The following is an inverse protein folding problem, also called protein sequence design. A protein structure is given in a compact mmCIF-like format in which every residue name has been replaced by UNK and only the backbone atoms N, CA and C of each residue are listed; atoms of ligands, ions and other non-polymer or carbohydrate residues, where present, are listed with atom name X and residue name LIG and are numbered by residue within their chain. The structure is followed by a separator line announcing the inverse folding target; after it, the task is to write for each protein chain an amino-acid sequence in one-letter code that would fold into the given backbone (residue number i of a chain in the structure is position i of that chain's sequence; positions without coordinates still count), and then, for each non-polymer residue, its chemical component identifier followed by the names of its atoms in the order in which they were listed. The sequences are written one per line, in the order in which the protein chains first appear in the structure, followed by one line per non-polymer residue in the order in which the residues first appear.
data_IF_194647127273
#
_entry.id   IF_194647127273
#
_cell.length_a   1.000
_cell.length_b   1.000
_cell.length_c   1.000
_cell.angle_alpha   90.00
_cell.angle_beta   90.00
_cell.angle_gamma   90.00
#
_symmetry.space_group_name_H-M   'P 1'
#
loop_
_entity.id
_entity.type
_entity.pdbx_description
1 polymer ?
#
# COMPACT_ATOMS: atom_id res chain seq x y z
N UNK A 1 -12.84 -18.23 -14.21
CA UNK A 1 -11.13 -18.10 -14.13
C UNK A 1 -10.23 -16.71 -13.99
N UNK A 2 -11.53 -15.54 -13.10
CA UNK A 2 -11.02 -14.62 -12.15
C UNK A 2 -10.22 -15.21 -10.86
N UNK A 3 -11.21 -16.62 -10.39
CA UNK A 3 -10.68 -16.65 -8.89
C UNK A 3 -9.32 -17.04 -8.58
N UNK A 4 -8.67 -17.26 -8.87
CA UNK A 4 -7.09 -18.10 -8.44
C UNK A 4 -6.12 -16.97 -8.35
N UNK A 5 -6.01 -16.09 -9.37
CA UNK A 5 -4.88 -14.76 -8.99
C UNK A 5 -5.47 -14.04 -7.57
N UNK A 6 -7.22 -13.68 -7.40
CA UNK A 6 -7.24 -13.18 -6.60
C UNK A 6 -6.96 -13.68 -5.40
N UNK A 7 -7.89 -15.52 -4.92
CA UNK A 7 -6.83 -16.04 -4.27
C UNK A 7 -5.74 -16.16 -3.25
N UNK A 8 -4.66 -16.62 -4.83
CA UNK A 8 -3.53 -16.90 -4.52
C UNK A 8 -2.58 -15.56 -3.95
N UNK A 9 -2.59 -14.10 -4.50
CA UNK A 9 -1.99 -13.18 -5.33
C UNK A 9 -2.49 -11.63 -4.37
N UNK A 10 -3.73 -11.62 -4.58
CA UNK A 10 -4.22 -10.65 -3.80
C UNK A 10 -4.98 -10.54 -2.57
N UNK A 11 -5.42 -11.72 -2.11
CA UNK A 11 -6.02 -11.35 -0.40
C UNK A 11 -4.77 -11.52 0.06
N UNK A 12 -3.90 -12.24 0.17
CA UNK A 12 -2.09 -11.50 0.80
C UNK A 12 -1.89 -10.16 1.07
N UNK A 13 -1.85 -9.51 -0.17
CA UNK A 13 -1.80 -7.89 -0.27
C UNK A 13 -3.06 -7.26 0.68
N UNK A 14 -4.02 -7.88 0.49
CA UNK A 14 -5.60 -7.36 1.09
C UNK A 14 -5.27 -7.06 2.08
N UNK A 15 -5.06 -8.04 3.27
CA UNK A 15 -4.85 -8.02 4.42
C UNK A 15 -3.54 -7.30 5.03
N UNK A 16 -2.95 -7.10 4.27
CA UNK A 16 -1.58 -6.08 4.85
C UNK A 16 -2.01 -4.92 4.38
N UNK A 17 -2.32 -4.21 3.37
CA UNK A 17 -2.58 -3.11 3.01
C UNK A 17 -2.54 -2.04 4.46
N UNK A 18 -3.57 -2.17 5.19
CA UNK A 18 -3.53 -1.41 6.13
C UNK A 18 -2.35 -0.78 7.17
N UNK A 19 -1.21 -1.36 7.01
CA UNK A 19 -0.17 -1.43 7.29
C UNK A 19 0.81 -0.25 6.61
N UNK A 20 1.01 1.52 7.24
CA UNK A 20 1.59 1.96 6.48
C UNK A 20 3.40 1.58 6.62
N UNK A 21 4.05 1.05 7.29
CA UNK A 21 5.39 0.47 7.28
C UNK A 21 5.40 -0.76 6.44
N UNK A 22 4.68 -1.61 6.15
CA UNK A 22 4.64 -2.50 5.23
C UNK A 22 4.61 -2.16 3.82
N UNK A 23 3.43 -1.23 3.08
CA UNK A 23 3.22 -0.96 2.14
C UNK A 23 4.12 -1.36 0.74
N UNK A 24 5.15 -0.36 0.92
CA UNK A 24 6.29 -0.26 -0.22
C UNK A 24 6.85 -2.17 -0.51
N UNK A 25 6.87 -2.38 1.28
CA UNK A 25 7.52 -4.11 0.63
C UNK A 25 6.30 -5.11 0.24
N UNK A 26 5.49 -4.84 0.66
CA UNK A 26 4.22 -5.34 0.15
C UNK A 26 3.81 -5.53 -1.46
N UNK A 27 3.48 -3.89 -2.17
CA UNK A 27 3.86 -3.43 -3.84
C UNK A 27 4.65 -4.68 -4.11
N UNK A 28 5.97 -4.32 -3.68
CA UNK A 28 7.04 -4.99 -4.34
C UNK A 28 6.78 -6.44 -4.53
N UNK A 29 6.00 -7.20 -3.46
CA UNK A 29 6.12 -8.57 -3.34
C UNK A 29 4.96 -9.11 -4.12
N UNK A 30 3.46 -8.37 -4.07
CA UNK A 30 2.42 -8.04 -5.38
C UNK A 30 3.24 -7.84 -6.95
N UNK A 31 3.83 -7.13 -7.06
CA UNK A 31 4.36 -7.06 -8.24
C UNK A 31 5.55 -7.85 -9.24
N UNK A 32 5.95 -8.64 -7.93
CA UNK A 32 6.68 -9.87 -8.32
C UNK A 32 6.12 -11.39 -8.86
N UNK A 33 4.99 -11.28 -8.15
CA UNK A 33 3.95 -12.61 -7.88
C UNK A 33 3.76 -12.33 -9.13
N UNK A 34 3.35 -10.70 -9.30
CA UNK A 34 1.79 -10.74 -10.86
C UNK A 34 3.04 -10.86 -12.13
N UNK A 35 4.25 -10.49 -11.79
CA UNK A 35 5.35 -10.86 -13.31
C UNK A 35 5.54 -12.32 -13.15
N UNK A 36 5.84 -13.14 -12.06
CA UNK A 36 5.99 -14.95 -12.33
C UNK A 36 4.94 -15.02 -12.62
N UNK A 37 3.49 -14.51 -12.55
CA UNK A 37 1.98 -15.59 -13.23
C UNK A 37 2.34 -15.49 -14.39
N UNK A 38 3.26 -14.53 -15.21
CA UNK A 38 3.33 -14.69 -16.77
C UNK A 38 3.50 -16.12 -16.81
N UNK A 39 4.37 -17.12 -16.39
CA UNK A 39 4.91 -18.92 -16.59
C UNK A 39 3.54 -19.29 -16.54
N UNK A 40 2.03 -18.69 -15.94
CA UNK A 40 0.77 -19.47 -15.74
C UNK A 40 -0.27 -18.79 -16.92
N UNK A 41 0.05 -18.21 -17.07
CA UNK A 41 -1.00 -16.92 -17.86
C UNK A 41 -0.30 -15.80 -18.40
N UNK A 42 -0.23 -15.40 -19.88
CA UNK A 42 1.13 -14.28 -19.74
C UNK A 42 -0.33 -12.98 -20.18
N UNK A 43 -1.14 -13.40 -20.58
CA UNK A 43 -2.22 -12.51 -20.83
C UNK A 43 -2.92 -11.57 -19.97
N UNK A 44 -3.14 -12.30 -18.87
CA UNK A 44 -3.63 -11.91 -17.60
C UNK A 44 -2.15 -10.91 -16.64
N UNK A 45 -1.30 -11.67 -16.56
CA UNK A 45 -0.17 -11.13 -15.72
C UNK A 45 0.01 -9.68 -16.73
N UNK A 46 0.37 -9.74 -18.23
CA UNK A 46 0.89 -8.79 -18.62
C UNK A 46 -0.53 -7.06 -17.86
N UNK A 47 -1.94 -7.53 -18.35
CA UNK A 47 -2.74 -6.45 -18.14
C UNK A 47 -2.84 -6.34 -16.58
N UNK A 48 -3.13 -7.23 -15.87
CA UNK A 48 -2.52 -6.67 -14.66
C UNK A 48 -1.40 -6.02 -13.77
N UNK A 49 -0.08 -6.32 -14.21
CA UNK A 49 1.42 -6.11 -13.87
C UNK A 49 0.84 -4.34 -14.50
N UNK A 50 0.46 -4.19 -15.88
CA UNK A 50 0.34 -2.91 -16.72
C UNK A 50 -0.25 -1.83 -16.03
N UNK A 51 -1.41 -2.73 -14.91
CA UNK A 51 -2.28 -1.83 -14.18
C UNK A 51 -1.82 -1.44 -13.20
N UNK A 52 -1.13 -2.28 -12.39
CA UNK A 52 -0.74 -2.63 -11.07
C UNK A 52 0.52 -1.34 -10.78
N UNK A 53 1.39 -1.17 -12.04
CA UNK A 53 2.09 -0.30 -11.89
C UNK A 53 2.11 1.33 -12.22
N UNK A 54 0.70 1.57 -12.52
CA UNK A 54 0.08 3.09 -12.02
C UNK A 54 -0.19 3.01 -10.51
N UNK A 55 -0.23 2.09 -10.20
CA UNK A 55 -0.31 2.35 -8.25
C UNK A 55 0.52 2.14 -7.49
N UNK A 56 1.93 1.82 -7.68
CA UNK A 56 3.19 1.74 -7.16
C UNK A 56 3.01 3.00 -6.28
N UNK A 57 2.18 3.60 -5.48
CA UNK A 57 2.82 4.99 -4.83
C UNK A 57 3.65 4.13 -3.78
N UNK A 58 3.81 3.70 -3.03
CA UNK A 58 4.97 3.21 -1.82
C UNK A 58 6.04 3.02 -1.97
N UNK A 59 6.31 2.98 -3.44
CA UNK A 59 7.92 2.45 -3.70
C UNK A 59 8.21 3.88 -4.05
N UNK A 60 7.63 4.85 -3.91
CA UNK A 60 7.83 6.34 -4.79
C UNK A 60 9.57 6.74 -3.86
N UNK A 61 10.54 7.66 -3.92
CA UNK A 61 11.80 8.20 -3.35
C UNK A 61 10.73 8.50 -2.30
N UNK A 62 9.85 9.17 -1.82
CA UNK A 62 9.48 9.69 -0.58
C UNK A 62 9.05 8.68 0.22
N UNK A 63 8.19 7.79 -0.03
CA UNK A 63 7.10 6.75 0.25
C UNK A 63 8.05 5.73 0.57
N UNK A 64 9.16 5.27 0.32
CA UNK A 64 10.15 3.82 0.53
C UNK A 64 10.46 3.60 1.27
N UNK A 65 10.93 4.69 2.30
CA UNK A 65 11.44 5.19 3.96
C UNK A 65 10.51 4.38 4.39
N UNK A 66 8.53 4.25 4.82
CA UNK A 66 8.14 3.49 5.64
C UNK A 66 8.46 1.76 5.66
N UNK A 67 9.03 1.70 4.47
CA UNK A 67 9.91 0.05 4.66
C UNK A 67 11.07 0.02 5.61
N UNK A 68 11.38 0.53 6.33
CA UNK A 68 12.20 0.93 7.52
C UNK A 68 11.75 0.55 8.70
N UNK A 69 10.73 0.43 8.88
CA UNK A 69 10.03 0.17 9.72
C UNK A 69 8.87 -0.97 9.67
N UNK A 70 9.22 -2.03 8.88
CA UNK A 70 8.50 -3.37 8.43
C UNK A 70 9.40 -4.23 9.06
N UNK A 71 9.34 -4.97 10.05
CA UNK A 71 10.08 -6.64 10.39
C UNK A 71 10.04 -7.40 9.72
N UNK A 72 9.76 -7.57 8.09
CA UNK A 72 9.85 -8.19 7.20
C UNK A 72 10.89 -8.17 6.65
N UNK A 73 11.47 -7.10 6.41
CA UNK A 73 13.18 -5.98 6.00
C UNK A 73 14.09 -6.29 6.38
N UNK A 74 14.75 -7.22 6.10
CA UNK A 74 16.05 -7.68 7.03
C UNK A 74 17.20 -5.98 7.51
N UNK A 75 17.74 -6.55 8.02
CA UNK A 75 18.91 -5.47 8.73
C UNK A 75 20.00 -5.04 7.56
N UNK A 76 20.41 -5.87 6.77
CA UNK A 76 20.73 -6.15 5.33
C UNK A 76 20.52 -5.15 4.75
N UNK A 77 18.97 -5.27 3.98
CA UNK A 77 18.55 -4.28 3.64
C UNK A 77 18.14 -2.94 4.04
N UNK A 78 18.14 -3.04 5.18
CA UNK A 78 18.04 -1.51 5.56
C UNK A 78 18.92 -0.66 5.64
N UNK A 79 20.40 -1.33 6.04
CA UNK A 79 21.64 -1.02 5.78
C UNK A 79 22.18 -0.30 4.28
N UNK A 80 21.11 -1.20 3.21
CA UNK A 80 21.36 -0.77 1.95
C UNK A 80 20.79 0.31 1.64
N UNK A 81 19.15 0.17 2.15
CA UNK A 81 18.66 1.72 2.33
C UNK A 81 19.17 2.84 2.53
N UNK A 82 19.84 2.82 4.01
CA UNK A 82 20.15 3.78 4.73
C UNK A 82 21.00 4.24 3.82
N UNK A 83 22.26 4.00 3.30
CA UNK A 83 23.22 3.97 2.52
C UNK A 83 22.61 4.77 1.25
N UNK A 84 21.68 4.35 0.27
CA UNK A 84 21.51 4.84 -0.85
C UNK A 84 20.73 5.97 -0.62
N UNK A 85 20.09 6.48 0.73
CA UNK A 85 19.38 7.68 1.42
C UNK A 85 20.56 8.62 1.41
N UNK A 86 21.86 7.99 1.70
CA UNK A 86 23.13 8.79 1.91
C UNK A 86 24.00 9.40 1.09
N UNK A 87 24.08 8.75 -0.30
CA UNK A 87 24.33 9.17 -1.56
C UNK A 87 23.69 10.59 -2.26
N UNK A 88 24.69 11.12 -2.69
CA UNK A 88 24.28 12.24 -3.33
C UNK A 88 24.20 13.05 -4.89
N UNK A 89 23.58 11.20 -5.32
CA UNK A 89 23.86 10.91 -6.36
C UNK A 89 22.23 11.48 -7.21
N UNK A 90 21.73 13.01 -6.65
CA UNK A 90 20.72 13.73 -7.08
C UNK A 90 20.71 13.75 -8.56
N UNK A 91 20.37 12.21 -9.01
CA UNK A 91 19.41 12.64 -10.60
C UNK A 91 17.95 12.75 -10.40
N UNK A 92 18.29 14.50 -10.49
CA UNK A 92 16.73 15.27 -10.73
C UNK A 92 15.86 14.37 -11.57
N UNK A 93 14.74 13.25 -10.85
CA UNK A 93 13.97 13.03 -11.83
C UNK A 93 12.78 13.92 -10.76
N UNK A 94 12.42 14.77 -11.97
CA UNK A 94 11.43 15.82 -11.94
C UNK A 94 10.23 15.40 -11.08
N UNK A 95 9.52 15.73 -10.64
CA UNK A 95 8.12 14.95 -9.76
C UNK A 95 7.33 15.11 -11.18
N UNK A 96 6.72 13.97 -11.06
CA UNK A 96 5.22 14.08 -11.05
C UNK A 96 4.42 12.47 -11.28
N UNK A 97 4.25 12.27 -9.78
CA UNK A 97 2.71 11.44 -9.85
C UNK A 97 2.91 9.79 -9.88
N UNK A 98 3.57 9.06 -10.92
CA UNK A 98 3.70 8.01 -10.84
C UNK A 98 5.41 7.62 -11.03
N UNK A 99 5.89 6.14 -10.37
CA UNK A 99 6.70 5.86 -10.76
C UNK A 99 6.42 4.77 -12.02
N UNK A 100 7.34 5.11 -13.16
CA UNK A 100 7.45 4.53 -14.42
C UNK A 100 8.90 3.61 -13.78
N UNK A 101 7.99 2.25 -13.48
CA UNK A 101 8.86 0.90 -13.27
C UNK A 101 8.99 0.45 -14.39
N UNK A 102 9.91 0.10 -15.21
CA UNK A 102 10.22 -1.08 -16.44
C UNK A 102 10.01 -2.47 -15.61
N UNK A 103 8.57 -2.81 -16.48
CA UNK A 103 8.36 -3.80 -15.73
C UNK A 103 9.29 -5.24 -15.80
N UNK A 104 10.46 -5.40 -16.98
CA UNK A 104 11.33 -5.89 -17.52
C UNK A 104 12.28 -6.07 -16.12
N UNK A 105 13.09 -5.40 -16.05
CA UNK A 105 13.95 -5.23 -15.06
C UNK A 105 13.42 -5.03 -13.41
N UNK A 106 11.43 -4.58 -13.29
CA UNK A 106 11.02 -5.19 -11.92
C UNK A 106 11.16 -6.24 -11.02
N UNK A 107 11.90 -6.99 -12.22
CA UNK A 107 12.27 -8.63 -10.93
C UNK A 107 12.99 -8.68 -10.59
N UNK A 108 14.28 -7.90 -10.28
CA UNK A 108 15.71 -8.04 -9.96
C UNK A 108 15.51 -6.79 -8.65
N UNK A 109 14.89 -5.96 -9.32
CA UNK A 109 14.95 -4.65 -8.05
C UNK A 109 14.65 -5.65 -6.74
N UNK A 110 15.08 -4.39 -5.65
CA UNK A 110 14.88 -4.88 -4.00
C UNK A 110 14.40 -3.07 -3.39
N UNK A 111 13.81 -3.22 -2.57
CA UNK A 111 13.74 -2.02 -1.62
C UNK A 111 14.80 -0.78 -1.94
N UNK A 112 16.25 -1.39 -1.79
CA UNK A 112 16.99 -0.16 -1.77
C UNK A 112 17.06 -0.06 -3.28
N UNK A 113 17.00 -0.35 -4.71
CA UNK A 113 17.22 0.45 -5.35
C UNK A 113 15.88 1.90 -5.50
N UNK A 114 14.74 1.54 -5.11
CA UNK A 114 13.76 2.74 -5.14
C UNK A 114 14.29 3.66 -4.11
N UNK A 115 15.00 3.71 -3.27
CA UNK A 115 15.59 4.73 -1.70
C UNK A 115 16.57 5.99 -2.84
N UNK A 116 16.52 6.42 -2.79
CA UNK A 116 17.51 7.48 -2.65
C UNK A 116 17.61 8.83 -1.77
N UNK A 117 18.51 9.90 -2.00
CA UNK A 117 18.51 10.95 -0.67
C UNK A 117 17.20 11.73 -0.71
N UNK A 118 16.12 11.48 -1.40
CA UNK A 118 14.72 12.15 -1.20
C UNK A 118 14.19 11.27 -0.34
N UNK A 119 14.35 10.20 0.22
CA UNK A 119 13.59 9.51 1.36
C UNK A 119 14.23 9.97 2.55
N UNK A 120 15.25 10.46 2.57
CA UNK A 120 15.32 10.97 3.44
C UNK A 120 14.34 12.43 4.00
N UNK A 121 13.86 13.10 3.03
CA UNK A 121 12.60 14.08 3.24
C UNK A 121 11.75 13.59 3.95
N UNK A 122 11.39 12.21 3.70
CA UNK A 122 10.22 11.67 4.42
C UNK A 122 10.41 12.11 6.39
N UNK A 123 11.28 12.03 6.58
CA UNK A 123 11.74 12.31 8.40
C UNK A 123 11.05 13.77 8.53
N UNK A 124 11.62 14.62 7.70
CA UNK A 124 11.35 15.88 7.83
C UNK A 124 9.97 16.39 7.67
N UNK A 125 9.48 16.06 6.64
CA UNK A 125 7.61 15.93 6.09
C UNK A 125 6.56 15.53 7.34
N UNK A 126 7.31 14.47 8.06
CA UNK A 126 6.26 13.77 8.73
C UNK A 126 7.16 14.08 10.45
N UNK A 127 7.91 14.76 10.61
CA UNK A 127 8.32 15.25 11.77
C UNK A 127 8.87 14.20 12.89
N UNK A 128 9.54 13.38 12.10
CA UNK A 128 9.45 11.86 12.97
C UNK A 128 11.00 11.68 13.41
N UNK A 129 11.63 11.48 14.21
CA UNK A 129 13.20 11.44 14.93
C UNK A 129 13.27 10.00 13.61
N UNK A 130 15.20 10.87 13.48
CA UNK A 130 15.69 10.07 12.20
C UNK A 130 17.34 9.99 13.17
N UNK A 131 17.65 10.54 14.29
CA UNK A 131 18.63 10.46 14.55
C UNK A 131 19.53 8.15 14.44
N UNK A 132 18.20 7.53 14.33
CA UNK A 132 18.49 6.49 14.64
C UNK A 132 18.93 5.70 12.92
N UNK A 133 18.95 6.49 11.80
CA UNK A 133 19.65 6.11 10.89
C UNK A 133 20.97 6.74 10.85
N UNK A 134 21.57 7.06 11.90
CA UNK A 134 23.29 6.94 11.70
C UNK A 134 24.14 6.19 12.45
N UNK A 135 23.04 4.79 12.99
CA UNK A 135 23.33 3.50 13.93
C UNK A 135 22.62 2.10 13.12
N UNK A 136 23.77 1.09 13.40
CA UNK A 136 23.47 -0.10 12.59
C UNK A 136 22.25 -0.13 12.94
N UNK A 137 21.05 -0.98 12.01
CA UNK A 137 19.76 -1.56 11.73
C UNK A 137 19.63 -2.42 12.82
N UNK A 138 20.75 -3.91 13.30
CA UNK A 138 20.19 -4.27 14.53
C UNK A 138 20.04 -3.90 15.79
N UNK A 139 20.58 -2.34 15.99
CA UNK A 139 20.66 -1.18 17.11
C UNK A 139 19.08 -1.02 17.30
N UNK A 140 18.46 -0.68 16.19
CA UNK A 140 17.18 0.03 16.35
C UNK A 140 16.12 -0.01 17.03
N UNK A 141 15.76 -1.67 17.66
CA UNK A 141 14.86 -2.24 17.99
C UNK A 141 15.28 -1.56 19.74
N UNK A 142 16.14 -1.29 20.67
CA UNK A 142 16.01 -0.67 21.48
C UNK A 142 16.37 0.71 21.16
N UNK A 143 16.68 1.43 20.33
CA UNK A 143 16.39 2.95 20.46
C UNK A 143 14.83 3.41 20.85
N UNK A 144 15.04 4.93 21.83
CA UNK A 144 14.16 5.23 22.10
C UNK A 144 13.07 6.17 20.29
N UNK A 145 14.21 7.19 20.06
CA UNK A 145 13.67 7.74 18.49
C UNK A 145 13.39 6.76 17.26
N UNK A 146 13.91 5.19 17.34
CA UNK A 146 13.49 4.08 16.43
C UNK A 146 12.00 4.00 17.24
N UNK A 147 11.40 3.60 18.31
CA UNK A 147 10.33 3.25 18.85
C UNK A 147 9.72 4.56 18.13
N UNK A 148 9.30 5.98 19.14
CA UNK A 148 8.38 6.84 18.50
C UNK A 148 8.42 7.20 17.10
N UNK A 149 9.33 6.53 16.42
CA UNK A 149 9.11 7.14 14.98
C UNK A 149 8.43 6.14 14.46
N UNK A 150 8.53 4.72 14.45
CA UNK A 150 7.77 3.20 14.52
C UNK A 150 6.50 3.40 15.02
N UNK A 151 5.87 3.71 15.73
CA UNK A 151 4.48 4.27 16.43
C UNK A 151 3.96 5.21 15.79
N UNK A 152 4.39 6.00 15.74
CA UNK A 152 3.75 7.31 14.56
C UNK A 152 3.50 6.69 13.28
N UNK A 153 4.56 6.17 12.86
CA UNK A 153 4.46 5.31 11.30
C UNK A 153 2.97 4.25 11.43
N UNK A 154 3.00 3.43 12.44
CA UNK A 154 2.07 2.51 12.54
C UNK A 154 0.58 2.96 12.75
N UNK A 155 0.74 4.02 13.36
CA UNK A 155 -0.48 4.79 13.43
C UNK A 155 -1.25 5.52 12.62
N UNK A 156 -0.49 5.62 11.21
CA UNK A 156 -1.19 6.73 9.73
C UNK A 156 -1.85 5.74 9.43
N UNK A 157 -3.13 6.04 9.38
CA UNK A 157 -4.00 5.26 8.76
C UNK A 157 -3.64 5.40 7.28
N UNK A 158 -3.49 4.51 6.57
CA UNK A 158 -3.38 4.29 5.26
C UNK A 158 -4.92 4.38 4.11
N UNK A 159 -5.55 4.98 4.42
CA UNK A 159 -7.38 5.43 4.02
C UNK A 159 -7.50 5.05 2.43
N UNK A 160 -6.18 5.55 1.80
CA UNK A 160 -6.86 6.00 0.05
C UNK A 160 -6.74 4.30 -0.78
N UNK A 161 -6.27 3.48 -0.09
CA UNK A 161 -6.24 1.81 -0.85
C UNK A 161 -7.85 1.72 -0.76
N UNK A 162 -8.43 2.05 0.79
CA UNK A 162 -9.60 1.55 0.73
C UNK A 162 -10.83 2.40 0.35
N UNK A 163 -10.64 3.75 0.56
CA UNK A 163 -12.03 4.51 -0.09
C UNK A 163 -11.79 4.30 -1.74
N UNK A 164 -10.25 4.60 -2.29
CA UNK A 164 -10.56 4.12 -4.21
C UNK A 164 -10.85 2.83 -4.01
N UNK A 165 -11.21 1.85 -3.61
CA UNK A 165 -11.92 0.47 -3.48
C UNK A 165 -13.37 0.16 -3.40
N UNK A 166 -13.92 1.20 -2.14
CA UNK A 166 -14.92 1.09 -2.00
C UNK A 166 -15.60 1.92 -2.82
N UNK A 167 -15.23 3.14 -3.54
CA UNK A 167 -15.49 3.65 -4.78
C UNK A 167 -15.84 2.79 -6.10
N UNK A 168 -14.80 1.98 -6.61
CA UNK A 168 -14.79 1.33 -7.32
C UNK A 168 -15.65 -0.39 -7.20
N UNK A 169 -15.36 -0.73 -5.91
CA UNK A 169 -17.40 -1.70 -5.46
C UNK A 169 -18.51 -0.91 -5.53
N UNK A 170 -18.98 0.21 -5.48
CA UNK A 170 -20.25 0.89 -5.30
C UNK A 170 -20.50 1.55 -6.74
N UNK A 171 -19.21 2.20 -8.01
CA UNK A 171 -19.56 2.08 -9.13
C UNK A 171 -19.54 1.10 -10.29
N UNK A 172 -19.20 -0.02 -9.58
CA UNK A 172 -19.57 -1.57 -10.54
C UNK A 172 -20.62 -2.16 -9.61
N UNK A 173 -20.68 -2.22 -8.32
CA UNK A 173 -21.85 -2.93 -8.26
C UNK A 173 -23.86 -1.57 -8.44
N UNK A 174 -23.25 -0.19 -8.39
CA UNK A 174 -24.26 0.27 -8.50
C UNK A 174 -24.85 0.57 -10.50
N UNK A 175 -23.35 0.06 -11.05
CA UNK A 175 -23.42 -0.03 -12.05
C UNK A 175 -24.77 -1.03 -12.52
N UNK A 176 -24.77 -2.06 -11.83
CA UNK A 176 -25.92 -3.03 -12.33
C UNK A 176 -27.49 -2.77 -11.75
N UNK A 177 -27.53 -1.86 -10.63
CA UNK A 177 -28.71 -1.24 -10.09
C UNK A 177 -29.03 -0.42 -10.87
N UNK A 178 -28.38 0.81 -10.86
CA UNK A 178 -29.10 1.84 -11.91
C UNK A 178 -27.93 2.77 -12.32
N UNK A 179 -27.90 3.29 -12.99
CA UNK A 179 -26.56 4.23 -13.67
C UNK A 179 -27.20 5.44 -13.48
N UNK A 180 -28.33 5.98 -13.07
CA UNK A 180 -29.04 7.38 -12.68
C UNK A 180 -28.11 7.56 -11.02
N UNK A 181 -27.42 8.95 -11.02
CA UNK A 181 -27.11 9.34 -10.15
C UNK A 181 -27.90 9.92 -8.60
N UNK A 182 -29.15 9.98 -9.09
CA UNK A 182 -30.01 10.25 -8.63
C UNK A 182 -30.65 9.45 -7.18
N UNK A 183 -30.98 8.50 -8.31
CA UNK A 183 -31.04 6.61 -7.75
C UNK A 183 -30.13 6.51 -6.66
N UNK A 184 -28.69 6.68 -6.77
CA UNK A 184 -27.78 6.08 -6.79
C UNK A 184 -27.77 6.59 -5.09
N UNK A 185 -27.71 7.94 -5.35
CA UNK A 185 -27.48 8.69 -3.89
C UNK A 185 -29.06 8.33 -2.96
N UNK A 186 -30.35 8.71 -3.51
CA UNK A 186 -31.37 8.03 -2.75
C UNK A 186 -30.93 6.54 -1.60
N UNK A 187 -30.44 5.50 -2.68
CA UNK A 187 -30.28 3.89 -2.33
C UNK A 187 -29.46 4.15 -1.12
N UNK A 188 -28.26 4.91 -1.59
CA UNK A 188 -27.20 5.49 -0.26
C UNK A 188 -27.73 5.88 0.97
N UNK A 189 -28.61 6.64 0.94
CA UNK A 189 -29.65 7.25 2.11
C UNK A 189 -30.36 6.10 3.01
N UNK A 190 -31.08 5.48 2.35
CA UNK A 190 -31.77 4.40 2.41
C UNK A 190 -31.07 3.78 3.07
N UNK A 191 -29.50 2.45 2.55
CA UNK A 191 -28.62 2.40 3.48
C UNK A 191 -28.23 2.25 4.13
N UNK A 192 -27.97 3.58 4.19
CA UNK A 192 -27.30 4.67 5.32
C UNK A 192 -27.90 4.56 6.69
N UNK A 193 -29.46 4.82 6.37
CA UNK A 193 -30.75 4.61 7.33
C UNK A 193 -30.64 3.55 7.93
N UNK A 194 -30.98 2.22 7.19
CA UNK A 194 -30.63 0.85 7.67
C UNK A 194 -29.95 0.36 8.93
N UNK A 195 -28.62 1.02 8.30
CA UNK A 195 -27.78 0.41 8.92
C UNK A 195 -27.46 1.40 10.15
N UNK A 196 -28.13 2.65 10.59
CA UNK A 196 -28.45 3.16 11.89
C UNK A 196 -29.32 2.55 12.50
N UNK A 197 -30.78 1.81 11.92
CA UNK A 197 -31.53 1.64 12.37
C UNK A 197 -31.05 -0.26 12.98
N UNK A 198 -30.30 -0.75 11.84
CA UNK A 198 -29.59 -1.95 12.17
C UNK A 198 -28.35 -2.13 12.62
N UNK A 199 -27.78 -1.94 13.17
CA UNK A 199 -26.25 -1.52 13.84
C UNK A 199 -25.19 -2.91 13.73
N UNK A 200 -25.97 -4.30 13.60
CA UNK A 200 -25.37 -5.03 13.77
C UNK A 200 -26.03 -6.04 12.69
N UNK A 201 -25.52 -7.33 12.11
CA UNK A 201 -25.85 -7.99 11.58
C UNK A 201 -26.74 -9.77 12.28
N UNK A 202 -26.84 -9.47 13.40
CA UNK A 202 -27.78 -10.43 14.31
C UNK A 202 -29.17 -10.54 14.00
N UNK A 203 -29.33 -12.03 14.12
CA UNK A 203 -30.59 -12.43 13.98
C UNK A 203 -31.72 -11.77 14.89
N UNK A 204 -31.21 -11.43 16.19
CA UNK A 204 -32.45 -11.02 17.30
C UNK A 204 -32.29 -9.22 17.08
N UNK A 205 -31.26 -8.45 16.36
CA UNK A 205 -31.59 -7.04 16.14
C UNK A 205 -32.27 -6.57 14.84
N UNK A 206 -32.80 -8.41 14.60
CA UNK A 206 -33.99 -7.72 13.13
C UNK A 206 -35.37 -8.64 13.77
N UNK A 207 -35.01 -9.35 14.45
CA UNK A 207 -36.75 -9.34 15.37
C UNK A 207 -37.18 -8.33 16.42
N UNK A 208 -36.55 -7.41 16.54
CA UNK A 208 -36.59 -6.25 17.28
C UNK A 208 -37.35 -5.02 16.79
N UNK A 209 -38.42 -4.92 16.13
CA UNK A 209 -39.51 -4.33 15.78
C UNK A 209 -40.57 -5.07 16.28
N UNK A 210 -41.51 -3.95 16.97
CA UNK A 210 -42.99 -4.12 17.17
C UNK A 210 -43.77 -4.69 15.86
#
# INVERSE_FOLDING_TARGET
MTCVCLQYVYLKAWISAPLASGAPYSDLLLLKSLLEYSSIHLAISKATSNKFSGNLWYLSPELVGLALFDSRVSSSTKRLMVSAMQSEDDQEQEHTKRITIDLDSAKNKNLEHFVTAKSAKLFQMMDLPDGFLTVDPDLWEDRHDYKLASETVRSLKVVNDHAERGVALIQEYSGFITQDESQLQFLLQVVNEHRRVYPDSRKQTLSGQP
#
